data_IF_039017355325
#
_entry.id   IF_039017355325
#
_cell.length_a   1.000
_cell.length_b   1.000
_cell.length_c   1.000
_cell.angle_alpha   90.00
_cell.angle_beta   90.00
_cell.angle_gamma   90.00
#
_symmetry.space_group_name_H-M   'P 1'
#
loop_
_entity.id
_entity.type
_entity.pdbx_description
1 polymer ?
#
# COMPACT_ATOMS: atom_id res chain seq x y z
N UNK A 1 80.09 -47.46 15.89
CA UNK A 1 79.14 -46.61 14.82
C UNK A 1 77.80 -46.05 15.23
N UNK A 2 78.75 -44.44 15.11
CA UNK A 2 77.20 -43.31 15.05
C UNK A 2 76.13 -43.52 14.07
N UNK A 3 74.99 -44.06 13.91
CA UNK A 3 73.94 -43.00 13.16
C UNK A 3 72.75 -42.75 13.96
N UNK A 4 72.92 -41.27 14.52
CA UNK A 4 72.07 -40.29 14.65
C UNK A 4 70.44 -40.65 14.59
N UNK A 5 69.66 -40.28 15.83
CA UNK A 5 68.13 -39.80 15.81
C UNK A 5 67.75 -39.59 14.02
N UNK A 6 67.03 -40.40 13.65
CA UNK A 6 66.08 -39.03 13.10
C UNK A 6 64.69 -38.78 13.24
N UNK A 7 64.23 -37.84 13.80
CA UNK A 7 62.57 -37.35 14.49
C UNK A 7 61.89 -37.40 13.50
N UNK A 8 60.91 -38.56 13.50
CA UNK A 8 60.06 -38.49 12.40
C UNK A 8 58.68 -37.23 12.76
N UNK A 9 59.68 -36.44 11.82
CA UNK A 9 58.29 -34.97 11.79
C UNK A 9 57.58 -34.93 11.06
N UNK A 10 56.47 -36.33 11.09
CA UNK A 10 55.04 -35.67 10.34
C UNK A 10 54.57 -34.32 9.83
N UNK A 11 54.43 -33.59 8.91
CA UNK A 11 53.82 -32.40 8.53
C UNK A 11 52.30 -32.32 9.80
N UNK A 12 52.41 -30.90 10.84
CA UNK A 12 51.01 -30.47 11.34
C UNK A 12 50.37 -29.88 10.14
N UNK A 13 48.99 -30.82 9.93
CA UNK A 13 47.80 -29.62 8.67
C UNK A 13 47.60 -28.99 9.53
N UNK A 14 47.21 -27.90 8.83
CA UNK A 14 47.07 -26.33 8.62
C UNK A 14 45.48 -26.60 9.31
N UNK A 15 44.93 -26.25 10.22
CA UNK A 15 43.42 -26.33 11.34
C UNK A 15 43.20 -24.87 10.30
N UNK A 16 42.40 -25.23 9.54
CA UNK A 16 41.58 -24.11 9.01
C UNK A 16 40.35 -24.14 9.80
N UNK A 17 39.85 -22.57 9.95
CA UNK A 17 39.03 -22.39 11.05
C UNK A 17 37.20 -22.74 10.12
N UNK A 18 36.74 -23.90 10.71
CA UNK A 18 35.70 -24.31 10.13
C UNK A 18 33.90 -23.20 9.83
N UNK A 19 34.49 -21.87 9.94
CA UNK A 19 33.39 -21.18 10.65
C UNK A 19 32.83 -20.34 9.54
N UNK A 20 33.91 -19.89 8.38
CA UNK A 20 33.60 -18.71 7.41
C UNK A 20 32.55 -19.19 6.28
N UNK A 21 32.63 -20.36 5.76
CA UNK A 21 31.74 -20.54 4.44
C UNK A 21 30.53 -20.54 4.45
N UNK A 22 29.83 -21.42 5.62
CA UNK A 22 28.52 -21.27 5.82
C UNK A 22 27.59 -19.94 5.53
N UNK A 23 28.43 -19.04 6.41
CA UNK A 23 27.56 -17.61 7.03
C UNK A 23 27.43 -17.07 5.23
N UNK A 24 28.26 -17.04 4.70
CA UNK A 24 28.16 -16.60 3.30
C UNK A 24 27.20 -16.76 2.21
N UNK A 25 26.95 -18.63 2.14
CA UNK A 25 25.55 -19.02 1.28
C UNK A 25 24.08 -18.77 2.00
N UNK A 26 24.40 -18.39 3.20
CA UNK A 26 23.05 -18.77 3.61
C UNK A 26 22.02 -17.30 3.69
N UNK A 27 23.06 -16.35 3.38
CA UNK A 27 23.14 -14.75 3.63
C UNK A 27 22.40 -14.56 2.15
N UNK A 28 22.63 -15.50 1.12
CA UNK A 28 21.72 -15.11 -0.42
C UNK A 28 20.33 -15.37 -0.76
N UNK A 29 20.19 -16.74 0.03
CA UNK A 29 18.71 -17.06 0.38
C UNK A 29 17.23 -16.34 0.74
N UNK A 30 17.85 -15.88 1.80
CA UNK A 30 16.99 -15.11 2.70
C UNK A 30 16.94 -13.87 1.91
N UNK A 31 17.95 -13.13 1.47
CA UNK A 31 17.55 -11.80 0.50
C UNK A 31 16.69 -12.05 -0.90
N UNK A 32 16.76 -13.29 -1.42
CA UNK A 32 16.21 -13.63 -2.53
C UNK A 32 14.15 -14.15 -1.72
N UNK A 33 14.33 -14.74 -1.09
CA UNK A 33 13.26 -14.40 0.09
C UNK A 33 11.82 -13.22 0.29
N UNK A 34 12.34 -12.68 0.91
CA UNK A 34 12.67 -11.51 1.09
C UNK A 34 12.36 -10.83 -0.33
N UNK A 35 13.09 -10.75 -1.34
CA UNK A 35 12.58 -9.79 -2.92
C UNK A 35 11.40 -10.48 -2.98
N UNK A 36 11.04 -11.59 -2.80
CA UNK A 36 9.79 -12.42 -3.33
C UNK A 36 8.48 -11.98 -2.82
N UNK A 37 8.80 -11.77 -1.44
CA UNK A 37 8.27 -10.92 -0.70
C UNK A 37 7.51 -9.83 -0.62
N UNK A 38 8.93 -9.16 -1.00
CA UNK A 38 8.62 -7.67 -1.19
C UNK A 38 8.35 -6.78 -2.89
N UNK A 39 8.29 -7.84 -3.90
CA UNK A 39 8.35 -7.53 -5.38
C UNK A 39 6.68 -8.79 -5.88
N UNK A 40 6.96 -9.60 -5.12
CA UNK A 40 5.17 -10.19 -4.94
C UNK A 40 4.23 -9.78 -4.09
N UNK A 41 3.77 -8.56 -4.69
CA UNK A 41 2.57 -8.29 -4.12
C UNK A 41 1.34 -9.44 -3.39
N UNK A 42 1.26 -9.54 -2.62
CA UNK A 42 0.07 -10.50 -2.22
C UNK A 42 -1.17 -9.42 -2.19
N UNK A 43 -1.95 -9.73 -3.22
CA UNK A 43 -3.28 -9.23 -3.43
C UNK A 43 -4.30 -9.71 -2.57
N UNK A 44 -4.33 -8.54 -1.43
CA UNK A 44 -5.37 -9.22 -0.03
C UNK A 44 -6.89 -9.23 -0.78
N UNK A 45 -7.93 -10.27 -0.07
CA UNK A 45 -9.01 -10.09 -0.72
C UNK A 45 -9.48 -8.80 -0.14
N UNK A 46 -10.36 -7.97 -1.41
CA UNK A 46 -10.94 -6.89 -0.54
C UNK A 46 -12.69 -7.07 0.12
N UNK A 47 -12.54 -6.33 1.06
CA UNK A 47 -13.61 -6.90 1.98
C UNK A 47 -15.37 -5.68 0.93
N UNK A 48 -15.98 -6.60 1.02
CA UNK A 48 -17.14 -5.91 0.45
C UNK A 48 -18.00 -4.62 1.49
N UNK A 49 -18.22 -3.56 1.00
CA UNK A 49 -18.90 -2.78 1.93
C UNK A 49 -19.73 -1.56 0.96
N UNK A 50 -20.67 -0.93 2.11
CA UNK A 50 -21.29 0.33 1.64
C UNK A 50 -20.32 1.53 0.77
N UNK A 51 -21.02 2.88 0.51
CA UNK A 51 -20.25 3.89 0.57
C UNK A 51 -19.40 4.51 1.57
N UNK A 52 -18.43 4.73 1.47
CA UNK A 52 -18.01 5.79 2.60
C UNK A 52 -17.96 7.27 2.66
N UNK A 53 -18.48 7.94 4.07
CA UNK A 53 -18.61 9.43 4.17
C UNK A 53 -17.67 9.53 4.91
N UNK A 54 -16.79 10.68 4.31
CA UNK A 54 -16.15 11.43 5.76
C UNK A 54 -16.32 13.01 5.14
N UNK A 55 -17.64 13.80 6.10
CA UNK A 55 -17.79 14.94 5.98
C UNK A 55 -17.53 15.24 7.24
N UNK A 56 -16.44 15.87 8.05
CA UNK A 56 -15.52 16.17 8.96
C UNK A 56 -14.43 15.47 9.28
N UNK A 57 -13.45 15.86 10.13
CA UNK A 57 -12.46 15.13 10.73
C UNK A 57 -12.88 14.02 11.72
N UNK A 58 -14.09 14.29 12.38
CA UNK A 58 -14.34 13.35 13.23
C UNK A 58 -15.15 12.04 12.48
N UNK A 59 -15.55 11.97 11.58
CA UNK A 59 -15.86 11.25 10.61
C UNK A 59 -15.07 9.97 10.21
N UNK A 60 -13.85 10.15 10.84
CA UNK A 60 -12.64 8.79 10.26
C UNK A 60 -12.62 7.99 11.61
N UNK A 61 -13.28 6.94 11.14
CA UNK A 61 -13.97 6.14 12.37
C UNK A 61 -13.75 4.75 11.39
N UNK A 62 -13.52 3.39 12.07
CA UNK A 62 -13.75 1.90 11.74
C UNK A 62 -14.94 1.51 10.86
N UNK A 63 -15.98 2.21 11.41
CA UNK A 63 -17.52 2.11 10.71
C UNK A 63 -17.45 2.87 9.68
N UNK A 64 -16.81 4.32 9.47
CA UNK A 64 -16.40 4.45 8.09
C UNK A 64 -15.74 3.76 6.66
N UNK A 65 -14.88 3.07 7.19
CA UNK A 65 -13.94 2.03 6.43
C UNK A 65 -12.22 2.28 7.03
N UNK A 66 -12.18 3.16 7.46
CA UNK A 66 -10.68 3.67 8.52
C UNK A 66 -10.47 2.60 8.68
N UNK A 67 -9.13 2.10 8.24
CA UNK A 67 -8.64 0.50 8.95
C UNK A 67 -7.43 0.69 9.48
N UNK A 68 -6.47 1.85 9.54
CA UNK A 68 -5.58 2.49 10.19
C UNK A 68 -5.09 4.18 10.35
N UNK A 69 -4.03 4.23 11.32
CA UNK A 69 -3.40 5.98 11.36
C UNK A 69 -4.77 6.84 12.29
N UNK A 70 -3.80 7.61 12.47
CA UNK A 70 -4.47 8.63 13.80
C UNK A 70 -5.13 10.10 13.13
N UNK A 71 -4.33 10.46 11.73
CA UNK A 71 -4.64 11.86 11.32
C UNK A 71 -3.58 12.71 11.89
N UNK A 72 -2.21 12.14 11.74
CA UNK A 72 -1.22 13.05 11.71
C UNK A 72 -0.61 12.71 10.57
N UNK A 73 0.58 13.85 10.67
CA UNK A 73 1.57 14.23 8.72
C UNK A 73 1.63 12.58 8.46
N UNK A 74 2.58 12.10 9.78
CA UNK A 74 3.75 10.78 9.49
C UNK A 74 2.70 9.38 9.96
N UNK A 75 1.51 9.78 10.51
CA UNK A 75 0.12 8.65 10.62
C UNK A 75 -1.18 8.80 10.02
N UNK A 76 -1.12 9.40 8.76
CA UNK A 76 -2.36 9.71 8.38
C UNK A 76 -3.79 8.57 8.03
N UNK A 77 -4.71 8.76 8.26
CA UNK A 77 -5.77 7.95 8.10
C UNK A 77 -5.70 7.15 7.05
N UNK A 78 -6.32 5.67 7.00
CA UNK A 78 -6.01 5.09 5.95
C UNK A 78 -7.35 4.13 5.92
N UNK A 79 -8.19 4.75 4.74
CA UNK A 79 -8.63 4.01 3.98
C UNK A 79 -8.32 2.93 2.60
N UNK A 80 -9.09 1.73 2.69
CA UNK A 80 -8.04 0.93 1.93
C UNK A 80 -8.73 -0.72 1.99
N UNK A 81 -8.42 -1.06 0.83
CA UNK A 81 -8.98 -2.48 0.88
C UNK A 81 -10.16 -3.11 0.11
N UNK A 82 -11.16 -2.24 0.47
CA UNK A 82 -12.38 -1.84 0.11
C UNK A 82 -13.04 -2.16 -1.39
N UNK A 83 -14.28 -3.30 -1.74
CA UNK A 83 -14.80 -3.12 -2.75
C UNK A 83 -16.32 -2.87 -2.83
N UNK A 84 -16.76 -1.98 -3.17
CA UNK A 84 -17.71 -0.93 -2.86
C UNK A 84 -18.27 -0.82 -4.36
N UNK A 85 -19.87 -1.43 -4.22
CA UNK A 85 -20.63 -0.78 -5.26
C UNK A 85 -21.61 0.43 -5.14
N UNK A 86 -21.81 1.40 -5.46
CA UNK A 86 -22.12 2.53 -5.49
C UNK A 86 -23.45 2.58 -6.30
N UNK A 87 -23.93 1.69 -7.09
CA UNK A 87 -25.08 1.35 -8.01
C UNK A 87 -26.51 2.36 -7.44
N UNK A 88 -26.69 2.53 -6.10
CA UNK A 88 -27.40 3.25 -5.68
C UNK A 88 -27.06 4.57 -4.57
N UNK A 89 -25.88 4.80 -4.84
CA UNK A 89 -25.54 5.84 -4.28
C UNK A 89 -24.85 7.25 -5.46
N UNK A 90 -24.42 8.61 -5.11
CA UNK A 90 -24.05 9.73 -6.08
C UNK A 90 -22.17 9.10 -5.88
N UNK A 91 -22.16 9.08 -4.90
CA UNK A 91 -20.33 8.62 -4.27
C UNK A 91 -20.41 7.18 -3.97
N UNK A 92 -19.49 6.71 -4.39
CA UNK A 92 -18.48 5.44 -3.50
C UNK A 92 -18.22 6.01 -2.39
N UNK A 93 -17.38 6.85 -2.69
CA UNK A 93 -16.29 7.64 -1.16
C UNK A 93 -16.54 9.14 -1.58
N UNK A 94 -17.08 9.59 -0.52
CA UNK A 94 -17.38 11.26 -0.34
C UNK A 94 -16.30 11.99 1.03
N UNK A 95 -15.63 12.34 0.45
CA UNK A 95 -14.46 13.19 1.49
C UNK A 95 -15.09 14.90 1.53
N UNK A 96 -15.27 15.15 2.59
CA UNK A 96 -15.57 16.98 2.42
C UNK A 96 -15.26 17.64 3.78
N UNK A 97 -14.58 18.41 3.73
CA UNK A 97 -14.37 19.56 4.96
C UNK A 97 -13.23 18.95 5.57
N UNK A 98 -12.60 17.61 5.09
CA UNK A 98 -11.41 17.24 6.44
C UNK A 98 -10.12 18.17 6.04
N UNK A 99 -9.50 18.31 7.05
CA UNK A 99 -8.05 19.23 7.13
C UNK A 99 -7.23 17.97 7.37
N UNK A 100 -7.70 17.10 8.13
CA UNK A 100 -6.27 15.93 8.55
C UNK A 100 -5.98 14.96 7.08
N UNK A 101 -4.45 14.73 7.58
CA UNK A 101 -4.05 14.09 6.52
C UNK A 101 -4.66 12.37 6.22
N UNK A 102 -5.24 12.13 4.95
CA UNK A 102 -6.04 11.09 4.64
C UNK A 102 -5.28 10.31 3.77
N UNK A 103 -5.01 9.05 3.26
CA UNK A 103 -5.10 8.13 2.33
C UNK A 103 -5.97 7.31 1.96
N UNK A 104 -6.73 7.73 0.77
CA UNK A 104 -7.53 6.06 0.14
C UNK A 104 -6.56 5.52 -1.03
N UNK A 105 -6.52 3.87 -0.44
CA UNK A 105 -5.86 2.97 -1.82
C UNK A 105 -6.12 1.42 -1.71
N UNK A 106 -6.19 0.82 -2.94
CA UNK A 106 -6.25 -0.31 -3.42
C UNK A 106 -7.99 -0.91 -3.04
N UNK A 107 -8.45 0.20 -3.16
CA UNK A 107 -9.90 0.09 -3.66
C UNK A 107 -10.62 -0.52 -4.81
N UNK A 108 -12.01 -0.95 -4.85
CA UNK A 108 -12.27 -1.33 -6.11
C UNK A 108 -13.84 -0.76 -6.05
N UNK A 109 -14.27 -0.11 -7.06
CA UNK A 109 -15.37 1.09 -6.87
C UNK A 109 -16.33 0.68 -8.58
N UNK A 110 -17.51 0.46 -8.58
CA UNK A 110 -18.26 0.04 -9.69
C UNK A 110 -20.01 1.31 -9.31
N UNK A 111 -20.30 1.28 -10.45
CA UNK A 111 -21.64 1.98 -10.09
C UNK A 111 -21.97 3.20 -9.66
N UNK A 112 -21.08 3.97 -9.16
CA UNK A 112 -21.39 5.44 -8.74
C UNK A 112 -21.95 6.51 -9.66
N UNK A 113 -22.90 7.13 -9.12
CA UNK A 113 -23.94 7.52 -10.38
C UNK A 113 -23.48 8.83 -10.81
N UNK A 114 -22.70 9.49 -10.01
CA UNK A 114 -21.73 11.29 -10.08
C UNK A 114 -20.53 10.92 -10.49
N UNK A 115 -20.11 10.42 -9.42
CA UNK A 115 -18.27 9.85 -9.23
C UNK A 115 -18.05 9.03 -8.44
N UNK A 116 -16.64 7.93 -8.52
CA UNK A 116 -16.07 6.75 -8.20
C UNK A 116 -15.76 8.12 -6.94
N UNK A 117 -14.72 8.45 -6.89
CA UNK A 117 -13.96 9.18 -5.69
C UNK A 117 -14.70 10.34 -6.37
N UNK A 118 -15.55 11.58 -4.68
CA UNK A 118 -15.18 12.84 -4.66
C UNK A 118 -15.10 13.63 -3.33
N UNK A 119 -13.65 14.77 -3.74
CA UNK A 119 -13.10 15.13 -3.16
C UNK A 119 -13.44 16.72 -2.68
N UNK A 120 -13.82 17.63 -2.18
CA UNK A 120 -14.38 18.61 -2.14
C UNK A 120 -13.72 19.39 -0.53
N UNK A 121 -13.53 20.36 -0.71
CA UNK A 121 -12.83 21.71 0.25
C UNK A 121 -12.61 20.90 0.97
N UNK A 122 -11.18 20.08 1.01
CA UNK A 122 -10.67 19.56 1.65
C UNK A 122 -8.63 19.46 1.46
N UNK A 123 -8.13 19.37 2.03
CA UNK A 123 -6.46 19.37 2.04
C UNK A 123 -5.78 17.98 2.53
N UNK A 124 -4.65 17.83 2.11
CA UNK A 124 -3.83 16.83 2.17
C UNK A 124 -4.06 15.14 1.95
N UNK A 125 -4.82 14.89 0.85
CA UNK A 125 -4.89 13.58 0.40
C UNK A 125 -4.54 12.94 -0.26
N UNK A 126 -3.99 11.99 -0.12
CA UNK A 126 -3.86 10.56 -1.12
C UNK A 126 -4.75 9.61 -1.54
N UNK A 127 -5.26 9.31 -2.94
CA UNK A 127 -5.66 8.43 -3.50
C UNK A 127 -4.62 7.64 -4.56
N UNK A 128 -4.53 6.35 -3.95
CA UNK A 128 -3.85 5.50 -4.74
C UNK A 128 -4.25 4.11 -5.30
N UNK A 129 -3.64 3.27 -6.09
CA UNK A 129 -3.49 1.97 -6.43
C UNK A 129 -5.12 1.93 -6.44
N UNK A 130 -6.36 2.80 -7.06
CA UNK A 130 -7.87 2.39 -7.14
C UNK A 130 -8.08 2.09 -8.15
N UNK A 131 -9.08 1.27 -8.26
CA UNK A 131 -9.85 0.49 -9.52
C UNK A 131 -11.15 1.52 -10.02
N UNK A 132 -11.49 2.00 -10.58
CA UNK A 132 -12.96 2.56 -10.64
C UNK A 132 -13.31 2.50 -12.07
N UNK A 133 -14.67 1.97 -12.00
CA UNK A 133 -15.10 1.43 -13.31
C UNK A 133 -16.88 1.93 -13.21
N UNK A 134 -17.87 2.67 -14.35
CA UNK A 134 -18.56 2.47 -14.77
C UNK A 134 -19.16 4.23 -13.75
N UNK A 135 -18.36 5.03 -13.78
CA UNK A 135 -19.63 5.94 -13.13
C UNK A 135 -19.03 7.02 -13.74
N UNK A 136 -19.92 8.09 -14.26
CA UNK A 136 -19.72 9.42 -14.84
C UNK A 136 -18.44 10.14 -14.72
N UNK A 137 -17.90 10.01 -14.15
CA UNK A 137 -16.82 10.81 -13.19
C UNK A 137 -16.00 9.92 -12.28
N UNK A 138 -14.43 9.36 -12.73
CA UNK A 138 -13.87 8.50 -11.91
C UNK A 138 -13.40 9.48 -10.60
N UNK A 139 -13.22 10.67 -10.48
CA UNK A 139 -12.31 11.10 -9.67
C UNK A 139 -12.74 12.66 -9.76
N UNK A 140 -13.33 13.18 -8.95
CA UNK A 140 -13.66 14.78 -9.14
C UNK A 140 -13.53 15.73 -7.42
N UNK A 141 -12.65 16.19 -8.08
CA UNK A 141 -11.99 17.04 -6.77
C UNK A 141 -12.28 18.81 -7.00
N UNK A 142 -12.69 19.32 -5.93
CA UNK A 142 -13.29 20.45 -6.21
C UNK A 142 -12.82 21.16 -4.89
N UNK A 143 -12.60 22.53 -5.39
CA UNK A 143 -12.12 23.40 -3.53
C UNK A 143 -11.22 22.97 -3.06
N UNK A 144 -10.18 22.00 -3.36
CA UNK A 144 -9.26 21.49 -2.49
C UNK A 144 -7.66 21.33 -2.68
N UNK A 145 -6.78 20.90 -2.18
CA UNK A 145 -5.37 21.52 -2.28
C UNK A 145 -4.25 20.40 -1.52
N UNK A 146 -3.39 20.17 -2.67
CA UNK A 146 -2.52 19.30 -2.21
C UNK A 146 -3.25 17.75 -2.17
N UNK A 147 -4.00 17.61 -2.82
CA UNK A 147 -4.73 16.37 -3.48
C UNK A 147 -3.70 15.67 -4.24
N UNK A 148 -3.32 14.13 -4.34
CA UNK A 148 -2.03 13.80 -5.37
C UNK A 148 -3.01 12.35 -5.75
N UNK A 149 -3.21 12.11 -6.51
CA UNK A 149 -3.90 11.00 -7.68
C UNK A 149 -2.51 10.22 -7.97
N UNK A 150 -2.58 8.83 -7.62
CA UNK A 150 -1.53 7.81 -8.31
C UNK A 150 -2.09 6.57 -8.76
N UNK A 151 -1.07 5.88 -9.31
CA UNK A 151 -1.90 4.41 -10.09
C UNK A 151 -3.57 3.64 -9.78
N UNK A 152 -4.33 5.00 -10.20
CA UNK A 152 -5.54 4.87 -10.27
C UNK A 152 -5.79 4.51 -11.67
N UNK A 153 -6.69 3.60 -11.45
CA UNK A 153 -7.07 2.68 -12.92
C UNK A 153 -9.05 2.81 -13.03
N UNK A 154 -9.15 4.09 -14.28
CA UNK A 154 -10.60 4.21 -14.34
C UNK A 154 -11.09 3.85 -15.59
N UNK A 155 -11.49 2.86 -15.64
CA UNK A 155 -12.10 2.23 -16.74
C UNK A 155 -13.92 2.72 -17.36
N UNK A 156 -14.41 2.74 -18.13
CA UNK A 156 -15.73 2.70 -18.53
C UNK A 156 -16.66 4.16 -17.79
N UNK A 157 -15.39 5.16 -17.40
CA UNK A 157 -16.17 6.59 -17.03
C UNK A 157 -15.61 7.18 -17.81
N UNK A 158 -17.10 8.35 -18.18
CA UNK A 158 -16.93 9.18 -18.79
C UNK A 158 -16.24 10.60 -19.31
N UNK A 159 -15.64 11.00 -17.72
CA UNK A 159 -14.61 11.55 -17.58
C UNK A 159 -13.85 10.82 -16.58
N UNK A 160 -12.22 11.00 -16.34
CA UNK A 160 -11.61 9.82 -16.04
C UNK A 160 -11.21 10.50 -14.46
N UNK A 161 -10.16 12.52 -14.47
CA UNK A 161 -9.99 13.06 -13.66
C UNK A 161 -11.09 14.23 -13.59
N UNK A 162 -11.52 14.89 -13.02
CA UNK A 162 -12.22 16.52 -12.92
C UNK A 162 -12.00 17.29 -11.78
N UNK A 163 -11.49 18.47 -12.30
CA UNK A 163 -11.04 19.42 -11.23
C UNK A 163 -12.06 20.66 -11.21
N UNK A 164 -12.35 20.88 -10.06
CA UNK A 164 -13.16 22.22 -9.87
C UNK A 164 -12.55 23.23 -9.30
#
# INVERSE_FOLDING_TARGET
>A
MDVTSAEDKRPVSPQYPKGRLWAIAMRRTVWVALIVLLCGGVAFPREARGPIRILSDLDFTPENGVVAGNGTPDDPFVIAGWTIDASDANFAVQIRGVTRPFVIRDLEITGARVAGIKVETTRNGRIRDVLIKGAPTGILISLSRDIWVEGAKIVDCTDSVRLL
#
